data_IF_191175645856
#
_entry.id   IF_191175645856
#
_cell.length_a   1.000
_cell.length_b   1.000
_cell.length_c   1.000
_cell.angle_alpha   90.00
_cell.angle_beta   90.00
_cell.angle_gamma   90.00
#
_symmetry.space_group_name_H-M   'P 1'
#
loop_
_entity.id
_entity.type
_entity.pdbx_description
1 polymer ?
#
# COMPACT_ATOMS: atom_id res chain seq x y z
N UNK A 1 0.55 -7.47 21.56
CA UNK A 1 0.37 -6.16 21.25
C UNK A 1 0.07 -6.21 19.73
N UNK A 2 1.35 -6.71 18.58
CA UNK A 2 0.92 -6.47 17.03
C UNK A 2 0.10 -7.22 16.60
N UNK A 3 -0.07 -8.79 17.31
CA UNK A 3 -1.25 -9.89 16.46
C UNK A 3 -2.45 -9.36 16.98
N UNK A 4 -3.02 -8.27 17.78
CA UNK A 4 -4.52 -7.37 17.98
C UNK A 4 -4.51 -6.62 17.18
N UNK A 5 -3.43 -5.79 17.00
CA UNK A 5 -3.19 -4.91 16.36
C UNK A 5 -4.04 -5.15 14.37
N UNK A 6 -2.90 -6.30 13.94
CA UNK A 6 -3.29 -6.67 12.66
C UNK A 6 -4.29 -7.73 12.64
N UNK A 7 -4.90 -8.38 13.74
CA UNK A 7 -5.99 -8.56 13.56
C UNK A 7 -7.71 -7.82 13.68
N UNK A 8 -7.09 -6.82 13.76
CA UNK A 8 -7.82 -5.44 13.94
C UNK A 8 -8.49 -5.59 12.45
N UNK A 9 -7.09 -5.24 11.51
CA UNK A 9 -7.52 -4.68 10.34
C UNK A 9 -7.42 -5.89 9.04
N UNK A 10 -7.10 -7.86 9.88
CA UNK A 10 -7.80 -8.63 8.84
C UNK A 10 -9.37 -8.66 8.72
N UNK A 11 -10.30 -7.92 8.69
CA UNK A 11 -11.61 -8.33 8.13
C UNK A 11 -11.48 -8.05 6.73
N UNK A 12 -12.93 -8.94 6.66
CA UNK A 12 -13.15 -9.00 5.53
C UNK A 12 -13.45 -8.04 3.54
N UNK A 13 -14.37 -7.00 4.91
CA UNK A 13 -13.74 -5.76 4.07
C UNK A 13 -12.84 -4.62 3.81
N UNK A 14 -12.05 -4.74 4.83
CA UNK A 14 -10.57 -4.33 4.79
C UNK A 14 -9.62 -4.57 3.89
N UNK A 15 -9.44 -6.07 3.85
CA UNK A 15 -9.20 -7.05 2.49
C UNK A 15 -9.38 -6.58 1.23
N UNK A 16 -10.75 -6.97 1.22
CA UNK A 16 -11.15 -6.32 -0.44
C UNK A 16 -11.02 -4.87 -0.38
N UNK A 17 -10.91 -3.95 0.54
CA UNK A 17 -10.67 -2.61 0.00
C UNK A 17 -8.52 -2.40 -0.13
N UNK A 18 -8.17 -3.27 0.70
CA UNK A 18 -6.53 -3.26 0.41
C UNK A 18 -6.38 -3.43 -0.96
N UNK A 19 -7.07 -4.71 -1.41
CA UNK A 19 -6.87 -5.17 -2.82
C UNK A 19 -7.20 -4.26 -4.00
N UNK A 20 -8.40 -3.60 -3.80
CA UNK A 20 -8.64 -2.57 -4.74
C UNK A 20 -8.22 -1.47 -4.80
N UNK A 21 -7.62 -0.59 -3.71
CA UNK A 21 -6.42 0.08 -3.46
C UNK A 21 -5.34 0.25 -4.25
N UNK A 22 -4.86 -1.34 -4.16
CA UNK A 22 -2.93 -1.34 -4.31
C UNK A 22 -3.36 -1.66 -6.04
N UNK A 23 -4.62 -2.32 -6.68
CA UNK A 23 -4.58 -2.17 -8.15
C UNK A 23 -5.01 -1.18 -9.06
N UNK A 24 -5.95 -0.20 -8.10
CA UNK A 24 -6.02 0.93 -8.51
C UNK A 24 -4.64 1.80 -8.36
N UNK A 25 -3.25 1.97 -7.67
CA UNK A 25 -2.44 2.44 -7.82
C UNK A 25 -1.47 2.11 -8.45
N UNK A 26 -1.57 0.48 -8.59
CA UNK A 26 -0.97 -0.15 -9.75
C UNK A 26 -1.07 0.52 -11.32
N UNK A 27 -2.58 0.63 -11.46
CA UNK A 27 -3.21 1.02 -12.56
C UNK A 27 -2.36 2.30 -13.28
N UNK A 28 -2.67 3.13 -12.31
CA UNK A 28 -2.58 4.69 -12.63
C UNK A 28 -0.79 4.79 -12.43
N UNK A 29 -0.18 3.69 -12.06
CA UNK A 29 1.56 3.82 -12.69
C UNK A 29 1.64 3.36 -13.85
N UNK A 30 0.57 2.34 -14.35
CA UNK A 30 0.97 1.96 -15.26
C UNK A 30 0.56 2.95 -16.61
N UNK A 31 -0.75 3.25 -15.89
CA UNK A 31 -1.52 4.37 -17.47
C UNK A 31 -0.47 5.75 -17.60
N UNK A 32 0.15 6.31 -16.37
CA UNK A 32 1.01 7.53 -15.82
C UNK A 32 2.05 6.99 -15.32
N UNK A 33 2.75 6.65 -15.64
CA UNK A 33 4.47 6.39 -15.21
C UNK A 33 5.21 7.98 -15.61
N UNK A 34 5.06 8.45 -16.34
CA UNK A 34 5.12 9.65 -15.96
C UNK A 34 5.51 10.50 -15.12
N UNK A 35 4.19 10.59 -14.66
CA UNK A 35 3.70 11.28 -13.60
C UNK A 35 3.89 11.02 -11.95
N UNK A 36 3.83 9.60 -12.19
CA UNK A 36 4.81 9.28 -11.57
C UNK A 36 5.65 9.14 -10.90
N UNK A 37 6.61 8.78 -11.94
CA UNK A 37 7.95 9.44 -12.24
C UNK A 37 8.61 10.93 -11.65
N UNK A 38 7.31 11.87 -12.01
CA UNK A 38 8.02 13.01 -11.47
C UNK A 38 7.77 13.59 -9.85
N UNK A 39 6.56 12.75 -9.78
CA UNK A 39 5.73 13.03 -8.05
C UNK A 39 6.88 12.29 -7.65
N UNK A 40 7.23 10.86 -7.29
CA UNK A 40 7.62 10.31 -6.52
C UNK A 40 9.28 9.50 -6.93
N UNK A 41 9.74 9.78 -7.97
CA UNK A 41 11.13 8.97 -8.90
C UNK A 41 12.05 10.32 -9.03
N UNK A 42 11.66 11.50 -8.94
CA UNK A 42 12.61 12.71 -9.48
C UNK A 42 13.94 13.05 -8.52
N UNK A 43 13.50 13.51 -7.58
CA UNK A 43 14.57 14.42 -6.86
C UNK A 43 15.05 13.17 -5.44
N UNK A 44 14.01 12.50 -5.21
CA UNK A 44 13.61 11.94 -4.26
C UNK A 44 13.50 9.90 -3.93
N UNK A 45 14.27 9.69 -4.67
CA UNK A 45 13.84 8.14 -5.43
C UNK A 45 13.42 7.23 -4.47
N UNK A 46 13.78 7.48 -2.82
CA UNK A 46 13.07 6.81 -2.06
C UNK A 46 11.73 6.47 -1.72
N UNK A 47 11.08 7.78 -1.90
CA UNK A 47 9.61 8.20 -2.05
C UNK A 47 8.83 7.26 -3.22
N UNK A 48 9.46 6.97 -4.54
CA UNK A 48 8.90 5.81 -5.67
C UNK A 48 9.10 4.32 -4.65
N UNK A 49 9.98 4.04 -4.00
CA UNK A 49 10.16 2.61 -3.02
C UNK A 49 9.50 2.97 -2.27
N UNK A 50 8.90 3.73 -1.46
CA UNK A 50 7.90 3.78 -0.50
C UNK A 50 6.18 3.47 -1.04
N UNK A 51 5.75 3.86 -1.88
CA UNK A 51 5.08 3.77 -2.42
C UNK A 51 4.72 2.46 -3.35
N UNK A 52 5.79 1.82 -3.87
CA UNK A 52 5.90 0.31 -3.99
C UNK A 52 5.74 -0.43 -2.72
N UNK A 53 6.05 -0.22 -1.48
CA UNK A 53 6.20 -0.88 -0.39
C UNK A 53 4.45 -1.28 0.35
N UNK A 54 4.20 0.41 0.11
CA UNK A 54 2.95 0.75 0.53
C UNK A 54 1.33 -0.19 -0.09
N UNK A 55 2.06 -0.16 -1.51
CA UNK A 55 1.17 -0.89 -2.68
C UNK A 55 1.45 -2.68 -2.35
N UNK A 56 2.80 -2.97 -2.26
CA UNK A 56 2.66 -4.36 -2.12
C UNK A 56 1.96 -4.96 -0.03
N UNK A 57 2.38 -4.05 0.60
CA UNK A 57 1.54 -4.12 2.05
C UNK A 57 0.10 -4.27 1.30
N UNK A 58 -0.76 -3.55 0.80
CA UNK A 58 -1.99 -3.84 0.55
C UNK A 58 -2.15 -4.74 -0.42
N UNK A 59 -1.58 -5.45 -1.41
CA UNK A 59 -1.95 -6.85 -1.94
C UNK A 59 -1.65 -7.93 -0.65
N UNK A 60 -0.69 -7.55 -0.36
CA UNK A 60 -0.60 -9.08 0.71
C UNK A 60 -1.93 -9.35 1.74
N UNK A 61 -2.05 -8.12 2.27
CA UNK A 61 -2.95 -8.31 3.11
C UNK A 61 -4.42 -8.31 2.05
N UNK A 62 -4.46 -7.84 1.18
CA UNK A 62 -6.04 -8.15 -0.03
C UNK A 62 -6.34 -9.39 -0.33
N UNK A 63 -5.19 -10.36 -0.89
CA UNK A 63 -5.23 -11.58 -0.98
C UNK A 63 -5.43 -12.64 0.33
N UNK A 64 -5.60 -12.03 1.45
CA UNK A 64 -5.86 -12.31 2.46
C UNK A 64 -4.57 -13.05 2.87
N UNK A 65 -3.10 -13.09 2.94
CA UNK A 65 -1.90 -13.66 3.39
C UNK A 65 -2.10 -13.71 4.55
N UNK A 66 -2.38 -15.13 5.63
CA UNK A 66 -1.58 -14.98 7.38
C UNK A 66 -0.11 -14.83 7.82
N UNK A 67 -0.02 -13.72 7.57
CA UNK A 67 1.20 -14.15 8.57
C UNK A 67 1.45 -13.89 9.51
N UNK A 68 2.18 -15.14 10.07
CA UNK A 68 2.80 -15.81 11.45
C UNK A 68 3.40 -15.54 12.18
N UNK A 69 4.81 -14.74 11.97
CA UNK A 69 5.73 -14.09 12.65
C UNK A 69 5.28 -12.55 13.25
N UNK A 70 5.70 -12.89 14.07
CA UNK A 70 5.47 -10.89 14.56
C UNK A 70 6.27 -9.93 13.60
N UNK A 71 7.31 -10.07 13.41
CA UNK A 71 8.80 -9.15 12.61
C UNK A 71 7.70 -9.00 11.25
N UNK A 72 7.12 -10.03 10.63
CA UNK A 72 6.41 -9.48 9.46
C UNK A 72 5.45 -9.02 9.36
N UNK A 73 4.83 -9.14 10.57
CA UNK A 73 3.49 -8.18 10.80
C UNK A 73 3.36 -6.56 11.15
N UNK A 74 5.00 -6.26 11.17
CA UNK A 74 5.12 -4.92 11.67
C UNK A 74 5.46 -4.47 10.30
N UNK A 75 6.22 -5.30 9.48
CA UNK A 75 7.07 -4.84 7.84
C UNK A 75 4.94 -4.63 7.25
N UNK A 76 4.50 -5.81 7.23
CA UNK A 76 3.49 -5.70 6.32
C UNK A 76 1.97 -5.05 7.55
N UNK A 77 2.45 -4.18 8.22
CA UNK A 77 1.13 -3.77 8.80
C UNK A 77 0.15 -3.01 8.05
N UNK A 78 -0.97 -3.42 7.61
CA UNK A 78 -2.27 -2.83 7.01
C UNK A 78 -2.10 -0.94 6.50
N UNK A 79 -2.43 -0.44 8.13
CA UNK A 79 -2.33 0.74 8.36
C UNK A 79 -1.19 1.23 7.84
N UNK A 80 0.18 1.18 7.75
CA UNK A 80 1.00 1.39 6.72
C UNK A 80 0.55 1.88 5.64
N UNK A 81 0.28 0.84 4.89
CA UNK A 81 -0.05 0.58 3.41
C UNK A 81 -0.84 1.61 3.39
N UNK A 82 -2.26 1.46 4.21
CA UNK A 82 -3.42 2.59 4.02
C UNK A 82 -3.05 4.21 3.92
N UNK A 83 -1.62 4.37 4.38
CA UNK A 83 -0.69 6.05 5.20
C UNK A 83 -0.41 6.16 3.96
N UNK A 84 0.29 5.48 2.99
CA UNK A 84 1.26 5.58 1.99
C UNK A 84 0.67 5.77 0.91
N UNK A 85 -0.44 4.53 0.58
CA UNK A 85 -1.04 4.44 -0.68
C UNK A 85 -2.64 4.85 -0.72
N UNK A 86 -3.10 6.26 0.32
CA UNK A 86 -4.45 7.07 0.23
C UNK A 86 -3.37 8.27 -0.43
N UNK A 87 -2.33 8.94 0.25
CA UNK A 87 -1.84 10.17 -0.24
C UNK A 87 -1.98 9.96 -2.00
N UNK A 88 -0.81 9.07 -1.76
CA UNK A 88 -0.27 8.46 -3.22
C UNK A 88 -1.09 8.47 -4.61
N UNK A 89 -2.41 8.09 -4.02
CA UNK A 89 -3.33 7.96 -5.25
C UNK A 89 -4.00 9.49 -5.20
N UNK A 90 -3.89 9.79 -4.24
CA UNK A 90 -4.41 11.36 -4.10
C UNK A 90 -3.61 12.55 -4.73
N UNK A 91 -2.46 12.13 -4.60
CA UNK A 91 -1.23 13.02 -5.37
C UNK A 91 -1.45 12.63 -7.19
N UNK A 92 -1.81 11.32 -7.32
CA UNK A 92 -1.96 11.10 -9.00
C UNK A 92 -3.19 11.09 -9.65
N UNK A 93 -4.27 11.32 -8.95
CA UNK A 93 -5.92 11.13 -9.30
C UNK A 93 -6.29 12.95 -9.36
N UNK A 94 -5.64 13.22 -8.06
CA UNK A 94 -6.55 14.69 -7.58
C UNK A 94 -5.66 16.32 -7.58
N UNK A 95 -4.51 15.92 -7.98
CA UNK A 95 -3.83 16.89 -8.36
C UNK A 95 -3.32 16.18 -9.88
#
# INVERSE_FOLDING_TARGET
>A
MIHTLYNLTAKGLLKALSFILATVLFATIWVNSTAFALSFGGKTPYLAMLVFYGMAILWVHGIGFEIRAAIWKVIFLPLLGYLIVIPALWILLVK
#
